data_IF_915688755808
#
_entry.id   IF_915688755808
#
_cell.length_a   1.000
_cell.length_b   1.000
_cell.length_c   1.000
_cell.angle_alpha   90.00
_cell.angle_beta   90.00
_cell.angle_gamma   90.00
#
_symmetry.space_group_name_H-M   'P 1'
#
loop_
_entity.id
_entity.type
_entity.pdbx_description
1 polymer ?
#
# COMPACT_ATOMS: atom_id res chain seq x y z
N UNK A 1 33.94 11.19 -41.95
CA UNK A 1 33.97 10.20 -40.58
C UNK A 1 33.14 10.70 -40.01
N UNK A 2 32.47 10.44 -39.78
CA UNK A 2 31.40 10.91 -38.54
C UNK A 2 31.85 10.36 -36.79
N UNK A 3 31.82 11.00 -36.14
CA UNK A 3 31.89 10.48 -34.53
C UNK A 3 30.97 9.68 -33.73
N UNK A 4 30.86 8.81 -33.68
CA UNK A 4 30.03 7.37 -33.12
C UNK A 4 29.62 7.97 -31.59
N UNK A 5 29.98 8.91 -30.69
CA UNK A 5 29.35 9.36 -29.90
C UNK A 5 28.74 10.49 -29.71
N UNK A 6 28.26 11.09 -30.62
CA UNK A 6 27.28 11.82 -30.65
C UNK A 6 25.78 11.74 -30.23
N UNK A 7 25.41 10.36 -29.89
CA UNK A 7 24.03 10.20 -29.62
C UNK A 7 23.94 9.63 -28.27
N UNK A 8 25.11 9.82 -27.25
CA UNK A 8 25.15 9.63 -25.71
C UNK A 8 24.85 10.61 -24.84
N UNK A 9 24.68 12.08 -25.13
CA UNK A 9 24.56 12.65 -24.28
C UNK A 9 23.55 13.54 -23.99
N UNK A 10 22.54 12.75 -24.52
CA UNK A 10 21.44 13.83 -24.27
C UNK A 10 19.84 12.81 -23.15
N UNK A 11 20.68 11.72 -22.42
CA UNK A 11 19.82 11.25 -21.25
C UNK A 11 20.53 11.46 -20.18
N UNK A 12 20.25 13.06 -19.30
CA UNK A 12 20.30 13.24 -18.65
C UNK A 12 18.72 14.10 -18.11
N UNK A 13 17.83 13.31 -17.72
CA UNK A 13 16.18 13.53 -17.22
C UNK A 13 16.55 14.41 -16.53
N UNK A 14 16.10 15.55 -17.14
CA UNK A 14 15.85 16.66 -16.31
C UNK A 14 14.31 16.63 -15.45
N UNK A 15 14.49 16.23 -14.16
CA UNK A 15 13.51 16.19 -13.27
C UNK A 15 12.80 17.61 -14.09
N UNK A 16 11.80 17.60 -14.53
CA UNK A 16 10.86 18.68 -14.72
C UNK A 16 10.10 19.16 -13.76
N UNK A 17 10.25 19.97 -13.14
CA UNK A 17 9.70 21.24 -11.85
C UNK A 17 8.36 19.92 -11.81
N UNK A 18 8.22 19.44 -10.55
CA UNK A 18 6.31 18.54 -10.56
C UNK A 18 5.48 19.70 -10.78
N UNK A 19 4.41 19.11 -11.97
CA UNK A 19 3.34 20.22 -11.77
C UNK A 19 2.76 19.85 -10.37
N UNK A 20 2.08 20.97 -9.64
CA UNK A 20 1.27 21.15 -8.80
C UNK A 20 0.24 19.33 -8.57
N UNK A 21 0.50 18.71 -7.54
CA UNK A 21 -0.28 17.18 -7.48
C UNK A 21 -2.29 17.39 -7.82
N UNK A 22 -2.35 19.03 -7.38
CA UNK A 22 -4.34 19.16 -8.29
C UNK A 22 -3.81 19.36 -9.40
N UNK A 23 -2.65 19.35 -10.69
CA UNK A 23 -2.83 19.35 -11.76
C UNK A 23 -3.35 18.11 -12.40
N UNK A 24 -2.67 17.20 -12.04
CA UNK A 24 -2.40 15.70 -11.90
C UNK A 24 -3.74 14.86 -11.82
N UNK A 25 -4.32 15.23 -10.99
CA UNK A 25 -5.68 14.46 -10.11
C UNK A 25 -6.45 14.90 -10.91
N UNK A 26 -6.80 15.70 -12.30
CA UNK A 26 -7.82 15.65 -12.76
C UNK A 26 -9.08 16.46 -12.51
N UNK A 27 -9.24 16.90 -11.80
CA UNK A 27 -10.20 18.24 -11.36
C UNK A 27 -11.10 16.94 -9.85
N UNK A 28 -11.34 15.71 -9.86
CA UNK A 28 -11.93 15.21 -9.05
C UNK A 28 -10.73 14.97 -7.80
N UNK A 29 -10.88 15.70 -7.07
CA UNK A 29 -10.04 16.16 -5.91
C UNK A 29 -10.59 15.52 -5.08
N UNK A 30 -11.16 14.46 -4.10
CA UNK A 30 -11.74 14.36 -3.28
C UNK A 30 -11.77 15.19 -1.95
N UNK A 31 -12.87 15.70 -1.66
CA UNK A 31 -13.08 16.31 -0.68
C UNK A 31 -12.96 16.17 0.46
N UNK A 32 -11.60 16.45 1.31
CA UNK A 32 -10.82 15.96 2.06
C UNK A 32 -11.93 16.73 3.19
N UNK A 33 -12.31 17.75 3.40
CA UNK A 33 -12.93 18.10 4.17
C UNK A 33 -14.40 17.50 4.87
N UNK A 34 -13.94 16.10 4.53
CA UNK A 34 -15.79 15.17 4.58
C UNK A 34 -14.76 14.14 4.76
N UNK A 35 -13.27 13.81 5.02
CA UNK A 35 -12.95 11.93 5.47
C UNK A 35 -12.91 12.99 7.29
N UNK A 36 -13.61 12.18 7.97
CA UNK A 36 -12.52 12.36 9.27
C UNK A 36 -11.11 11.85 9.34
N UNK A 37 -10.97 12.77 10.94
CA UNK A 37 -9.85 12.78 11.61
C UNK A 37 -9.43 11.64 12.05
N UNK A 38 -8.59 10.82 11.81
CA UNK A 38 -7.93 9.20 12.44
C UNK A 38 -7.64 9.74 13.64
N UNK A 39 -7.23 8.60 14.56
CA UNK A 39 -6.74 8.53 15.69
C UNK A 39 -5.56 8.05 15.99
N UNK A 40 -5.21 7.77 17.28
CA UNK A 40 -3.94 6.73 17.37
C UNK A 40 -4.70 5.84 18.25
N UNK A 41 -4.81 4.66 18.23
CA UNK A 41 -5.32 3.37 18.04
C UNK A 41 -4.45 2.66 19.04
N UNK A 42 -4.52 1.78 19.98
CA UNK A 42 -3.58 0.68 20.57
C UNK A 42 -4.23 -0.79 19.97
N UNK A 43 -3.23 -1.05 19.11
CA UNK A 43 -3.32 -2.40 19.16
C UNK A 43 -3.31 -3.37 20.11
N UNK A 44 -3.75 -3.99 20.98
CA UNK A 44 -3.00 -5.12 22.00
C UNK A 44 -2.11 -5.70 21.58
N UNK A 45 -0.91 -5.84 22.81
CA UNK A 45 0.43 -6.32 22.68
C UNK A 45 0.62 -6.19 21.34
N UNK A 46 0.48 -5.04 20.56
CA UNK A 46 1.55 -4.66 19.12
C UNK A 46 2.02 -3.62 18.88
N UNK A 47 1.12 -2.80 19.46
CA UNK A 47 1.54 -0.85 19.60
C UNK A 47 0.09 -0.49 19.57
N UNK A 48 1.17 1.10 18.82
CA UNK A 48 0.32 1.87 18.32
C UNK A 48 0.08 2.43 17.04
N UNK A 49 -0.86 2.33 16.13
CA UNK A 49 -0.79 3.09 14.78
C UNK A 49 -2.15 4.38 14.84
N UNK A 50 -1.89 5.01 13.41
CA UNK A 50 -2.74 5.78 13.16
C UNK A 50 -4.01 5.02 12.44
N UNK A 51 -5.07 5.59 12.43
CA UNK A 51 -6.16 4.76 12.07
C UNK A 51 -7.56 5.55 12.03
N UNK A 52 -8.16 5.37 10.55
CA UNK A 52 -8.79 6.00 10.11
C UNK A 52 -10.36 5.22 9.65
N UNK A 53 -11.42 5.56 10.42
CA UNK A 53 -13.10 4.29 10.01
C UNK A 53 -13.35 5.56 9.69
N UNK A 54 -14.11 5.44 8.60
CA UNK A 54 -15.21 6.14 7.81
C UNK A 54 -16.77 5.50 7.39
N UNK A 55 -17.67 5.87 8.07
CA UNK A 55 -18.75 4.76 7.80
C UNK A 55 -19.35 4.80 6.61
N UNK A 56 -20.03 3.89 6.28
CA UNK A 56 -20.29 3.21 5.10
C UNK A 56 -21.96 3.33 5.43
N UNK A 57 -22.71 3.32 4.35
CA UNK A 57 -24.15 2.87 4.17
C UNK A 57 -24.64 1.91 5.58
N UNK A 58 -25.55 2.03 5.90
CA UNK A 58 -26.73 0.97 6.96
C UNK A 58 -26.12 -0.48 6.45
N UNK A 59 -25.51 -1.81 6.99
CA UNK A 59 -25.58 -2.82 6.14
C UNK A 59 -24.31 -3.08 4.91
N UNK A 60 -23.52 -2.07 4.71
CA UNK A 60 -22.40 -2.39 4.05
C UNK A 60 -21.41 -3.35 4.30
N UNK A 61 -20.37 -3.63 3.35
CA UNK A 61 -19.35 -4.12 3.43
C UNK A 61 -18.17 -3.40 4.62
N UNK A 62 -17.08 -3.79 5.02
CA UNK A 62 -16.20 -3.05 5.24
C UNK A 62 -14.90 -3.34 4.20
N UNK A 63 -14.70 -2.38 4.06
CA UNK A 63 -13.14 -2.32 3.07
C UNK A 63 -11.64 -2.02 4.43
N UNK A 64 -10.94 -2.78 4.31
CA UNK A 64 -9.76 -2.66 5.03
C UNK A 64 -8.92 -2.12 3.79
N UNK A 65 -8.09 -1.15 3.87
CA UNK A 65 -7.07 -0.38 3.23
C UNK A 65 -6.03 -0.39 3.19
N UNK A 66 -5.40 -0.99 2.52
CA UNK A 66 -3.81 -1.26 2.80
C UNK A 66 -2.62 -0.67 2.16
N UNK A 67 -1.94 0.09 2.65
CA UNK A 67 -1.06 1.26 1.78
C UNK A 67 0.32 0.46 0.98
N UNK A 68 0.96 1.03 0.10
CA UNK A 68 1.99 0.67 -0.54
C UNK A 68 3.46 1.33 0.45
N UNK A 69 4.45 0.79 -0.17
CA UNK A 69 5.80 1.40 0.61
C UNK A 69 5.96 2.40 0.12
N UNK A 70 6.96 3.35 0.89
CA UNK A 70 6.92 4.56 0.58
C UNK A 70 5.82 5.77 0.81
N UNK A 71 4.25 5.49 1.25
CA UNK A 71 3.13 6.33 1.78
C UNK A 71 2.56 5.87 3.14
N UNK A 72 1.55 6.71 3.59
CA UNK A 72 0.84 6.50 4.43
C UNK A 72 -0.22 5.84 3.98
N UNK A 73 -1.33 5.47 5.00
CA UNK A 73 -2.28 4.80 5.11
C UNK A 73 -3.45 6.14 3.88
N UNK A 74 -3.10 7.63 4.54
CA UNK A 74 -4.18 8.32 4.06
C UNK A 74 -3.80 8.93 2.74
N UNK A 75 -2.30 8.97 2.44
CA UNK A 75 -1.54 9.47 1.21
C UNK A 75 -2.14 8.50 0.17
N UNK A 76 -2.04 6.98 0.15
CA UNK A 76 -2.15 6.27 -0.57
C UNK A 76 -3.79 6.36 -1.04
N UNK A 77 -4.35 6.46 -0.49
CA UNK A 77 -6.39 6.22 -0.58
C UNK A 77 -7.04 7.41 -0.60
N UNK A 78 -6.59 8.16 -0.27
CA UNK A 78 -6.99 9.71 0.01
C UNK A 78 -8.22 9.85 -1.33
N UNK A 79 -7.56 9.73 -2.71
CA UNK A 79 -8.37 10.09 -3.90
C UNK A 79 -9.62 8.98 -4.39
N UNK A 80 -9.33 8.04 -3.71
CA UNK A 80 -10.88 7.00 -3.79
C UNK A 80 -11.73 6.91 -2.24
N UNK A 81 -11.31 7.45 -1.21
CA UNK A 81 -12.26 7.82 -0.05
C UNK A 81 -13.76 8.07 -0.01
N UNK A 82 -14.31 9.60 -0.91
CA UNK A 82 -15.02 9.95 -0.96
C UNK A 82 -16.33 8.36 -1.78
N UNK A 83 -15.48 8.26 -2.85
CA UNK A 83 -16.39 7.16 -4.06
C UNK A 83 -16.33 5.80 -3.00
N UNK A 84 -15.27 5.69 -2.21
CA UNK A 84 -15.50 4.22 -1.77
C UNK A 84 -16.55 4.12 -0.94
N UNK A 85 -16.76 5.11 0.07
CA UNK A 85 -17.15 5.60 1.52
C UNK A 85 -19.16 5.53 1.12
N UNK A 86 -19.16 5.84 0.01
CA UNK A 86 -20.96 5.81 -0.84
C UNK A 86 -21.08 4.23 -0.97
N UNK A 87 -20.76 3.11 -0.50
CA UNK A 87 -20.64 1.89 -0.89
C UNK A 87 -19.95 0.83 0.22
N UNK A 88 -19.30 1.36 1.03
CA UNK A 88 -18.67 0.78 2.10
C UNK A 88 -18.19 1.31 3.03
N UNK A 89 -18.12 0.61 4.74
CA UNK A 89 -17.51 1.19 5.49
C UNK A 89 -15.88 1.19 5.32
N UNK A 90 -15.17 1.89 5.22
CA UNK A 90 -13.76 2.13 4.76
C UNK A 90 -12.95 2.26 6.05
N UNK A 91 -12.06 1.51 6.61
CA UNK A 91 -11.09 1.57 7.47
C UNK A 91 -9.91 1.57 6.86
N UNK A 92 -8.68 2.57 7.09
CA UNK A 92 -7.55 2.51 6.76
C UNK A 92 -6.72 2.61 7.68
N UNK A 93 -5.31 2.38 7.96
CA UNK A 93 -4.22 2.91 8.56
C UNK A 93 -3.12 2.77 8.36
N UNK A 94 -2.19 3.13 9.25
CA UNK A 94 -0.93 3.50 8.97
C UNK A 94 -0.01 1.89 9.19
N UNK A 95 0.84 1.33 7.79
CA UNK A 95 0.87 -0.08 8.58
C UNK A 95 2.68 0.26 8.94
N UNK A 96 3.21 -0.81 9.86
CA UNK A 96 4.27 -0.98 10.33
C UNK A 96 5.51 -0.29 9.90
N UNK A 97 6.31 0.67 10.16
CA UNK A 97 7.39 1.56 9.95
C UNK A 97 6.90 2.87 8.73
N UNK A 98 5.48 2.79 8.71
CA UNK A 98 5.04 4.01 7.67
C UNK A 98 4.39 5.12 8.99
N UNK A 99 4.10 6.04 8.01
CA UNK A 99 3.73 7.39 9.12
C UNK A 99 3.57 7.29 10.63
N UNK A 100 2.66 7.23 10.74
CA UNK A 100 2.61 7.15 12.56
C UNK A 100 1.97 5.79 12.73
N UNK A 101 2.17 4.69 11.91
CA UNK A 101 2.35 3.12 12.18
C UNK A 101 3.40 2.52 13.46
N UNK A 102 2.86 1.62 13.65
CA UNK A 102 4.27 0.71 14.92
C UNK A 102 5.32 0.84 14.65
N UNK A 103 5.97 1.09 15.27
CA UNK A 103 7.42 0.37 15.23
C UNK A 103 8.17 0.08 16.13
N UNK A 104 8.75 -1.36 15.83
CA UNK A 104 9.13 -2.56 16.02
C UNK A 104 10.60 -2.68 15.82
N UNK A 105 11.42 -3.94 16.33
CA UNK A 105 13.16 -4.13 16.69
C UNK A 105 13.37 -4.09 14.71
N UNK A 106 12.30 -4.98 14.14
CA UNK A 106 12.54 -5.48 12.60
C UNK A 106 11.22 -5.30 11.52
N UNK A 107 11.13 -5.53 10.68
CA UNK A 107 9.92 -5.42 9.40
C UNK A 107 10.00 -6.67 9.13
N UNK A 108 8.73 -7.24 9.60
CA UNK A 108 8.15 -8.74 8.99
C UNK A 108 6.97 -8.48 8.51
N UNK A 109 6.44 -8.87 7.59
CA UNK A 109 5.41 -9.24 6.52
C UNK A 109 4.10 -10.15 7.58
N UNK A 110 4.47 -11.18 8.38
CA UNK A 110 3.87 -11.53 9.21
C UNK A 110 3.12 -10.74 10.25
N UNK A 111 3.90 -10.02 10.97
CA UNK A 111 3.83 -8.78 11.56
C UNK A 111 2.59 -7.87 10.78
N UNK A 112 2.92 -7.82 9.77
CA UNK A 112 2.11 -7.13 9.30
C UNK A 112 0.45 -7.36 9.07
N UNK A 113 0.07 -8.85 8.89
CA UNK A 113 -0.74 -9.34 8.57
C UNK A 113 -1.56 -9.66 9.44
N UNK A 114 -0.64 -9.86 10.98
CA UNK A 114 -1.51 -9.69 11.82
C UNK A 114 -2.36 -8.55 12.81
N UNK A 115 -1.31 -7.38 12.51
CA UNK A 115 -1.61 -6.08 12.53
C UNK A 115 -3.07 -5.80 12.05
N UNK A 116 -3.65 -6.41 10.32
CA UNK A 116 -4.27 -6.33 9.76
C UNK A 116 -5.60 -6.98 10.95
N UNK A 117 -5.92 -8.38 10.97
CA UNK A 117 -6.54 -9.17 12.15
C UNK A 117 -7.01 -8.01 13.59
N UNK A 118 -5.79 -7.64 13.99
CA UNK A 118 -5.61 -6.77 15.09
C UNK A 118 -6.53 -5.49 15.05
N UNK A 119 -6.22 -4.64 13.45
CA UNK A 119 -7.45 -3.61 13.14
C UNK A 119 -8.71 -3.90 13.24
N UNK A 120 -9.13 -5.14 11.90
CA UNK A 120 -10.38 -6.00 12.42
C UNK A 120 -11.19 -6.01 13.75
N UNK A 121 -10.54 -6.77 14.25
CA UNK A 121 -10.74 -6.83 15.98
C UNK A 121 -11.44 -5.73 16.83
N UNK A 122 -10.48 -4.46 16.42
CA UNK A 122 -10.33 -3.37 17.13
C UNK A 122 -12.08 -2.51 16.79
N UNK A 123 -11.90 -3.20 14.99
CA UNK A 123 -13.07 -2.28 14.79
C UNK A 123 -14.45 -2.81 14.58
N UNK A 124 -14.41 -4.07 15.16
CA UNK A 124 -15.46 -5.05 15.09
C UNK A 124 -15.90 -5.65 13.84
N UNK A 125 -14.87 -5.82 13.05
CA UNK A 125 -15.63 -6.68 11.98
C UNK A 125 -15.04 -8.12 11.27
N UNK A 126 -15.66 -8.98 11.44
CA UNK A 126 -15.19 -10.28 11.19
C UNK A 126 -14.35 -11.06 9.98
N UNK A 127 -14.75 -10.49 9.20
CA UNK A 127 -14.59 -10.48 7.56
C UNK A 127 -14.87 -9.62 6.53
N UNK A 128 -13.84 -8.67 6.62
CA UNK A 128 -13.65 -7.48 5.84
C UNK A 128 -13.01 -7.77 4.60
N UNK A 129 -13.01 -7.22 3.49
CA UNK A 129 -12.77 -7.09 2.31
C UNK A 129 -11.30 -6.18 2.29
N UNK A 130 -9.88 -7.03 1.83
CA UNK A 130 -9.15 -6.42 2.08
C UNK A 130 -8.75 -5.67 0.85
N UNK A 131 -8.28 -4.36 0.23
CA UNK A 131 -7.84 -4.01 -0.75
C UNK A 131 -6.19 -3.52 -0.23
N UNK A 132 -5.28 -3.75 -1.24
CA UNK A 132 -3.84 -3.63 -0.89
C UNK A 132 -3.36 -2.92 -2.14
N UNK A 133 -2.74 -2.43 -2.13
CA UNK A 133 -1.77 -1.82 -2.63
C UNK A 133 -0.29 -1.92 -3.06
N UNK A 134 0.24 -2.39 -4.10
CA UNK A 134 1.45 -3.11 -4.12
C UNK A 134 2.32 -3.70 -2.26
N UNK A 135 3.15 -2.91 -2.04
CA UNK A 135 3.33 -3.98 -0.31
C UNK A 135 1.82 -4.26 0.24
N UNK A 136 0.76 -3.51 0.64
CA UNK A 136 -0.41 -3.46 1.00
C UNK A 136 -1.19 -5.19 0.28
N UNK A 137 -0.76 -5.44 -1.27
CA UNK A 137 -1.02 -6.34 -1.66
C UNK A 137 -0.89 -7.60 -1.43
N UNK A 138 0.78 -7.52 -1.07
CA UNK A 138 1.50 -8.29 -0.05
C UNK A 138 0.58 -9.26 0.71
N UNK A 139 0.56 -7.96 1.88
CA UNK A 139 -0.02 -8.45 3.11
C UNK A 139 -1.39 -9.16 3.15
N UNK A 140 -2.11 -8.71 2.08
CA UNK A 140 -3.76 -8.74 1.41
C UNK A 140 -3.53 -10.64 1.35
N UNK A 141 -2.69 -10.89 0.27
CA UNK A 141 -2.41 -12.31 -0.42
C UNK A 141 -1.90 -13.02 1.09
N UNK A 142 -1.11 -12.49 2.20
CA UNK A 142 -0.57 -13.30 3.24
C UNK A 142 -1.62 -13.44 4.47
N UNK A 143 -2.80 -12.54 4.49
CA UNK A 143 -3.72 -12.61 5.37
C UNK A 143 -4.56 -12.97 4.98
N UNK A 144 -5.19 -13.68 3.43
CA UNK A 144 -5.59 -14.48 3.16
C UNK A 144 -5.25 -15.75 3.14
N UNK A 145 -4.09 -16.15 3.19
CA UNK A 145 -3.35 -17.55 2.98
C UNK A 145 -3.88 -17.67 4.22
N UNK A 146 -2.75 -17.41 5.57
CA UNK A 146 -2.79 -17.53 7.06
C UNK A 146 -4.00 -17.70 7.80
N UNK A 147 -5.34 -16.79 7.13
CA UNK A 147 -6.69 -16.00 8.13
C UNK A 147 -7.46 -16.13 7.10
N UNK A 148 -8.05 -17.09 6.14
CA UNK A 148 -8.61 -17.36 5.14
C UNK A 148 -10.26 -17.17 5.64
N UNK A 149 -10.42 -17.75 6.99
CA UNK A 149 -11.65 -17.47 7.59
C UNK A 149 -12.04 -15.77 8.23
N UNK A 150 -11.07 -15.14 8.04
CA UNK A 150 -10.79 -13.90 8.69
C UNK A 150 -11.27 -13.04 7.54
N UNK A 151 -11.04 -12.99 6.17
CA UNK A 151 -11.31 -12.30 5.41
C UNK A 151 -12.60 -12.67 4.47
N UNK A 152 -13.46 -11.82 4.08
CA UNK A 152 -14.27 -11.87 2.93
C UNK A 152 -13.55 -12.01 1.66
N UNK A 153 -13.08 -11.04 1.20
CA UNK A 153 -12.07 -11.30 0.12
C UNK A 153 -11.16 -10.20 -0.06
N UNK A 154 -10.22 -10.54 -1.40
CA UNK A 154 -9.52 -9.58 -1.69
C UNK A 154 -9.54 -8.99 -2.85
N UNK A 155 -9.02 -7.27 -2.48
CA UNK A 155 -8.51 -6.70 -4.66
C UNK A 155 -7.00 -6.54 -4.00
N UNK A 156 -5.95 -6.60 -5.13
CA UNK A 156 -5.27 -6.54 -5.68
C UNK A 156 -4.92 -5.89 -6.28
N UNK A 157 -4.16 -4.42 -5.74
CA UNK A 157 -3.89 -3.56 -6.36
C UNK A 157 -2.06 -3.13 -7.17
N UNK A 158 -1.67 -2.90 -8.16
CA UNK A 158 -0.37 -2.70 -8.54
C UNK A 158 0.53 -3.55 -8.03
N UNK A 159 0.35 -5.02 -7.39
CA UNK A 159 1.40 -5.91 -6.89
C UNK A 159 1.59 -7.20 -7.60
N UNK A 160 2.60 -7.90 -6.64
CA UNK A 160 2.63 -9.27 -7.32
C UNK A 160 2.77 -10.57 -6.27
N UNK A 161 2.87 -11.48 -6.85
CA UNK A 161 3.24 -12.84 -5.64
C UNK A 161 4.90 -13.07 -5.31
N UNK A 162 5.68 -12.39 -5.75
CA UNK A 162 7.19 -12.68 -5.97
C UNK A 162 7.90 -11.86 -6.64
N UNK A 163 8.83 -11.32 -6.03
CA UNK A 163 10.41 -10.66 -6.39
C UNK A 163 11.68 -11.13 -7.44
N UNK A 164 11.74 -12.28 -6.69
CA UNK A 164 12.92 -13.44 -7.13
C UNK A 164 12.88 -13.91 -8.32
N UNK A 165 12.71 -13.17 -9.14
CA UNK A 165 12.98 -14.21 -11.12
C UNK A 165 14.03 -14.37 -11.71
N UNK A 166 14.61 -13.22 -11.56
CA UNK A 166 16.32 -13.34 -12.13
C UNK A 166 17.48 -13.21 -10.96
N UNK A 167 18.33 -14.11 -11.19
CA UNK A 167 19.84 -14.03 -10.68
C UNK A 167 20.33 -12.80 -9.97
N UNK A 168 20.08 -11.73 -10.40
CA UNK A 168 20.46 -10.31 -10.62
C UNK A 168 19.23 -9.79 -8.71
N UNK A 169 18.31 -10.09 -9.11
CA UNK A 169 16.89 -9.81 -8.38
C UNK A 169 17.35 -10.51 -6.95
N UNK A 170 17.62 -12.07 -6.91
CA UNK A 170 18.23 -12.59 -6.19
C UNK A 170 19.50 -11.79 -4.98
N UNK A 171 20.30 -11.62 -5.87
CA UNK A 171 21.37 -11.00 -5.40
C UNK A 171 21.34 -9.69 -4.22
N UNK A 172 20.79 -8.65 -4.94
CA UNK A 172 20.36 -7.74 -5.06
C UNK A 172 19.49 -7.83 -3.71
N UNK A 173 18.51 -8.42 -3.34
CA UNK A 173 17.14 -8.44 -2.45
C UNK A 173 18.70 -9.54 -0.92
N UNK A 174 19.61 -10.06 -1.74
CA UNK A 174 19.96 -10.98 -0.71
C UNK A 174 21.61 -10.14 0.08
N UNK A 175 21.56 -9.39 -0.67
CA UNK A 175 22.48 -8.20 -0.04
C UNK A 175 22.16 -7.30 0.91
N UNK A 176 20.57 -6.63 0.29
CA UNK A 176 19.76 -5.34 1.57
C UNK A 176 19.63 -6.22 2.85
N UNK A 177 19.06 -7.57 2.62
CA UNK A 177 18.98 -8.45 3.53
C UNK A 177 19.79 -8.86 4.68
N UNK A 178 21.24 -8.84 4.00
CA UNK A 178 22.39 -9.05 4.99
C UNK A 178 22.90 -7.66 5.48
N UNK A 179 22.41 -6.44 4.77
CA UNK A 179 22.58 -4.98 5.44
C UNK A 179 21.93 -4.84 6.36
N UNK A 180 20.67 -4.99 6.18
CA UNK A 180 19.27 -5.10 6.90
C UNK A 180 19.83 -5.44 8.24
N UNK A 181 20.54 -7.16 8.34
CA UNK A 181 20.89 -7.34 10.06
C UNK A 181 21.76 -6.84 10.27
N UNK A 182 22.58 -6.01 9.59
CA UNK A 182 24.02 -5.69 10.34
C UNK A 182 23.69 -4.41 10.99
N UNK A 183 22.75 -3.50 10.64
CA UNK A 183 22.19 -2.53 11.01
C UNK A 183 21.39 -2.82 11.85
N UNK A 184 20.09 -3.85 12.03
CA UNK A 184 19.31 -4.47 13.09
C UNK A 184 19.67 -3.74 14.87
N UNK A 185 21.28 -4.27 15.06
CA UNK A 185 21.45 -4.00 16.53
C UNK A 185 21.55 -2.52 16.61
N UNK A 186 22.33 -1.79 15.93
CA UNK A 186 21.97 -0.48 16.07
C UNK A 186 20.76 0.09 16.00
N UNK A 187 20.27 -0.23 15.20
CA UNK A 187 18.24 0.30 15.30
C UNK A 187 17.82 0.12 16.34
N UNK A 188 17.66 -1.31 16.90
CA UNK A 188 16.95 -1.55 18.51
C UNK A 188 17.49 -0.64 19.66
N UNK A 189 18.47 0.02 19.57
CA UNK A 189 19.12 1.09 20.33
C UNK A 189 18.93 2.35 20.06
N UNK A 190 17.97 2.71 18.52
CA UNK A 190 17.82 4.17 18.76
C UNK A 190 16.10 3.78 18.93
N UNK A 191 15.75 3.22 18.58
CA UNK A 191 13.85 2.60 18.78
C UNK A 191 13.62 2.77 20.11
N UNK A 192 15.02 1.78 21.24
CA UNK A 192 14.71 2.18 22.80
C UNK A 192 14.85 3.70 23.05
N UNK A 193 15.41 4.34 22.63
CA UNK A 193 15.98 5.98 22.82
C UNK A 193 15.08 6.91 22.28
N UNK A 194 14.39 6.41 21.22
CA UNK A 194 13.12 7.55 20.56
C UNK A 194 11.66 7.02 20.97
N UNK A 195 11.58 6.05 22.30
CA UNK A 195 10.21 6.42 22.53
C UNK A 195 9.90 7.69 23.60
N UNK A 196 8.81 8.18 22.51
CA UNK A 196 8.44 9.27 22.78
C UNK A 196 8.22 10.85 22.01
N UNK A 197 7.50 11.51 21.60
CA UNK A 197 7.14 12.80 20.87
C UNK A 197 6.80 12.58 19.10
N UNK A 198 6.14 11.51 18.75
CA UNK A 198 5.60 11.98 17.53
C UNK A 198 5.02 13.64 17.64
N UNK A 199 5.64 14.37 16.76
CA UNK A 199 4.67 15.36 16.84
C UNK A 199 3.38 15.59 16.48
N UNK A 200 2.37 16.41 17.49
CA UNK A 200 1.14 16.24 17.52
C UNK A 200 0.82 15.87 16.05
N UNK A 201 -0.32 15.10 15.67
CA UNK A 201 -0.49 14.67 14.50
C UNK A 201 -0.83 16.03 13.61
N UNK A 202 -0.41 15.67 12.79
CA UNK A 202 -0.89 17.24 11.54
C UNK A 202 -2.21 17.20 11.41
N UNK A 203 -2.74 18.43 11.75
CA UNK A 203 -4.26 18.97 11.08
C UNK A 203 -3.71 19.00 9.97
N UNK A 204 -4.57 18.39 9.04
CA UNK A 204 -4.57 18.20 7.70
C UNK A 204 -4.95 19.49 7.19
N UNK A 205 -4.46 20.66 6.85
CA UNK A 205 -5.48 21.94 6.41
C UNK A 205 -5.41 21.50 4.76
N UNK A 206 -6.44 21.88 4.52
CA UNK A 206 -6.20 21.94 3.50
C UNK A 206 -6.62 23.03 2.16
N UNK A 207 -6.01 23.89 2.71
CA UNK A 207 -5.90 25.11 1.53
C UNK A 207 -5.12 24.83 0.58
N UNK A 208 -5.60 25.54 -0.31
CA UNK A 208 -5.07 25.52 -1.63
C UNK A 208 -3.11 25.93 -1.74
N UNK A 209 -2.39 24.87 -2.26
CA UNK A 209 -0.97 25.36 -2.05
C UNK A 209 -0.43 23.87 -1.09
N UNK A 210 -1.56 23.37 0.24
CA UNK A 210 -0.71 22.64 1.00
C UNK A 210 -0.84 21.38 0.59
N UNK A 211 -1.65 20.79 -0.39
CA UNK A 211 -1.12 19.17 -0.81
C UNK A 211 0.19 19.11 -1.10
N UNK A 212 0.67 19.42 -1.85
CA UNK A 212 1.94 19.46 -1.88
C UNK A 212 2.98 19.30 -0.87
N UNK A 213 2.66 20.08 0.30
CA UNK A 213 3.36 20.28 1.42
C UNK A 213 3.17 18.95 2.59
N UNK A 214 1.66 18.79 2.09
CA UNK A 214 1.41 17.43 2.92
C UNK A 214 1.74 16.44 2.50
N UNK A 215 1.90 16.08 1.34
CA UNK A 215 2.18 14.94 0.89
C UNK A 215 3.66 14.64 0.80
N UNK A 216 3.93 15.80 0.85
CA UNK A 216 5.92 15.71 1.47
C UNK A 216 6.06 15.11 2.42
N UNK A 217 5.10 15.81 3.11
CA UNK A 217 5.17 15.64 5.42
C UNK A 217 5.38 13.87 5.23
N UNK A 218 3.89 13.14 4.73
CA UNK A 218 4.11 11.95 4.34
C UNK A 218 4.67 11.02 4.25
N UNK A 219 5.61 11.57 3.18
CA UNK A 219 6.77 10.61 2.52
C UNK A 219 7.65 10.57 3.25
N UNK A 220 8.36 12.08 4.09
CA UNK A 220 9.34 11.90 5.09
C UNK A 220 8.65 11.50 6.40
N UNK A 221 7.50 10.62 6.64
CA UNK A 221 7.37 10.33 7.92
C UNK A 221 7.54 8.91 7.74
N UNK A 222 8.10 8.00 6.56
CA UNK A 222 8.23 6.88 6.35
C UNK A 222 9.87 6.82 6.53
N UNK A 223 10.09 6.00 7.56
CA UNK A 223 11.75 5.51 7.98
C UNK A 223 12.69 5.35 6.72
N UNK A 224 13.36 5.40 6.36
CA UNK A 224 14.53 5.40 5.71
C UNK A 224 15.47 3.90 6.16
N UNK A 225 15.15 3.87 7.40
CA UNK A 225 16.34 2.25 8.15
C UNK A 225 14.84 1.17 8.21
N UNK A 226 13.82 1.79 8.56
CA UNK A 226 12.56 0.81 7.98
C UNK A 226 12.18 0.29 6.39
N UNK A 227 12.71 1.17 5.98
CA UNK A 227 12.51 0.91 3.97
C UNK A 227 13.69 0.09 3.45
N UNK A 228 14.49 -0.26 3.98
CA UNK A 228 15.56 -1.25 3.68
C UNK A 228 15.43 -2.49 4.14
N UNK A 229 14.82 -2.62 5.66
CA UNK A 229 14.21 -3.90 6.08
C UNK A 229 13.22 -4.28 5.32
N UNK A 230 11.93 -3.53 4.94
CA UNK A 230 11.01 -3.83 3.89
C UNK A 230 11.47 -4.21 3.01
N UNK A 231 12.26 -4.12 1.71
CA UNK A 231 12.56 -3.74 0.28
C UNK A 231 13.39 -5.67 0.71
N UNK A 232 13.92 -5.83 1.63
CA UNK A 232 14.61 -7.17 1.98
C UNK A 232 13.55 -7.94 2.35
N UNK A 233 12.64 -7.67 3.13
CA UNK A 233 11.44 -9.00 3.44
C UNK A 233 10.71 -9.16 2.05
N UNK A 234 10.14 -7.85 1.71
CA UNK A 234 9.46 -8.13 -0.11
C UNK A 234 10.15 -8.77 -0.62
N UNK A 235 11.34 -8.28 -0.69
CA UNK A 235 12.22 -9.77 -1.75
C UNK A 235 12.45 -10.83 -1.55
N UNK A 236 11.86 -11.10 -0.12
CA UNK A 236 11.75 -12.39 0.13
C UNK A 236 10.38 -13.41 -0.02
N UNK A 237 9.93 -12.40 -0.22
CA UNK A 237 8.54 -12.90 -0.11
C UNK A 237 8.42 -13.85 -1.71
N UNK A 238 7.32 -14.76 -1.56
CA UNK A 238 7.34 -16.06 -2.99
C UNK A 238 5.97 -16.29 -2.40
N UNK A 239 4.78 -16.39 -2.84
CA UNK A 239 3.79 -16.59 -2.57
C UNK A 239 3.57 -18.25 -3.39
N UNK A 240 4.13 -18.28 -4.59
CA UNK A 240 4.07 -19.12 -6.05
C UNK A 240 3.50 -20.65 -5.33
N UNK A 241 3.68 -21.35 -4.42
CA UNK A 241 3.40 -22.56 -3.39
C UNK A 241 1.76 -22.59 -3.04
N UNK A 242 1.40 -21.63 -2.77
CA UNK A 242 0.19 -21.57 -2.01
C UNK A 242 -0.95 -20.42 -2.77
N UNK A 243 -0.46 -19.85 -3.86
CA UNK A 243 -1.26 -18.43 -3.94
C UNK A 243 -2.98 -19.08 -4.73
N UNK A 244 -2.49 -20.61 -5.45
CA UNK A 244 -3.37 -20.95 -6.44
C UNK A 244 -4.32 -22.04 -5.19
N UNK A 245 -4.20 -22.04 -3.57
CA UNK A 245 -4.87 -22.35 -2.77
C UNK A 245 -5.81 -21.41 -1.95
N UNK A 246 -5.71 -20.34 -2.37
CA UNK A 246 -6.98 -19.13 -1.74
C UNK A 246 -8.28 -19.54 -2.29
N UNK A 247 -9.00 -19.38 -1.50
CA UNK A 247 -10.34 -19.30 -1.65
C UNK A 247 -11.09 -18.10 -1.19
N UNK A 248 -10.81 -17.16 -1.51
CA UNK A 248 -11.60 -16.01 -0.60
C UNK A 248 -12.07 -15.26 -2.16
N UNK A 249 -13.02 -14.65 -2.77
CA UNK A 249 -12.91 -14.16 -3.83
C UNK A 249 -12.19 -12.68 -3.94
N UNK A 250 -11.55 -12.75 -4.91
CA UNK A 250 -10.30 -12.24 -5.73
C UNK A 250 -10.77 -11.29 -6.55
N UNK A 251 -9.92 -10.09 -6.79
CA UNK A 251 -9.94 -9.30 -8.05
C UNK A 251 -8.98 -8.66 -7.98
N UNK A 252 -8.22 -8.41 -9.28
CA UNK A 252 -6.93 -7.82 -9.66
C UNK A 252 -7.04 -6.11 -10.73
N UNK A 253 -6.41 -5.63 -9.29
CA UNK A 253 -6.25 -4.18 -10.95
C UNK A 253 -5.26 -4.12 -11.04
N UNK A 254 -4.97 -4.55 -12.22
CA UNK A 254 -3.60 -4.14 -12.90
C UNK A 254 -3.30 -2.95 -13.58
N UNK A 255 -1.81 -2.51 -13.61
CA UNK A 255 -2.13 -1.06 -13.94
C UNK A 255 -0.13 -1.28 -15.16
N UNK A 256 -1.10 -1.16 -15.99
CA UNK A 256 -0.55 -1.72 -17.82
C UNK A 256 0.77 -0.83 -18.32
N UNK A 257 0.35 0.55 -17.62
CA UNK A 257 2.05 0.87 -17.59
C UNK A 257 2.93 1.12 -16.56
N UNK A 258 2.78 0.32 -15.72
CA UNK A 258 3.56 0.12 -14.17
C UNK A 258 4.94 -0.25 -14.57
N UNK A 259 6.07 0.26 -14.49
CA UNK A 259 7.45 0.02 -15.05
C UNK A 259 8.36 0.13 -13.18
N UNK A 260 7.95 -0.18 -12.17
CA UNK A 260 8.41 -0.77 -10.76
C UNK A 260 8.08 -2.75 -10.91
N UNK A 261 6.43 -2.58 -10.81
CA UNK A 261 6.16 -3.90 -11.09
C UNK A 261 5.09 -4.48 -12.80
N UNK A 262 6.08 -5.11 -13.65
CA UNK A 262 6.01 -5.44 -14.75
C UNK A 262 4.41 -6.22 -15.02
N UNK A 263 3.51 -5.44 -15.71
CA UNK A 263 2.06 -5.96 -15.99
C UNK A 263 2.14 -7.44 -16.25
N UNK A 264 3.23 -8.26 -16.56
CA UNK A 264 3.07 -9.88 -17.15
C UNK A 264 3.48 -10.28 -15.33
N UNK A 265 3.73 -9.62 -14.59
CA UNK A 265 4.09 -10.14 -13.01
C UNK A 265 2.63 -10.05 -12.43
N UNK A 266 2.10 -8.89 -12.74
CA UNK A 266 0.54 -8.90 -12.21
C UNK A 266 -0.46 -9.84 -12.94
N UNK A 267 -0.46 -10.18 -14.23
CA UNK A 267 -1.43 -11.29 -15.03
C UNK A 267 -1.08 -12.51 -14.55
N UNK A 268 0.64 -12.72 -14.28
CA UNK A 268 0.96 -14.17 -13.30
C UNK A 268 -0.03 -14.44 -12.98
N UNK A 269 0.31 -13.48 -11.27
CA UNK A 269 -0.15 -13.53 -10.23
C UNK A 269 -2.15 -13.67 -10.69
N UNK A 270 -2.64 -12.75 -10.54
CA UNK A 270 -3.80 -12.83 -10.79
C UNK A 270 -4.69 -14.49 -11.87
N UNK A 271 -4.16 -15.13 -12.73
CA UNK A 271 -3.82 -16.12 -13.40
C UNK A 271 -3.81 -17.62 -12.35
N UNK A 272 -3.03 -17.49 -11.22
CA UNK A 272 -2.44 -17.90 -10.11
C UNK A 272 -3.78 -18.74 -9.26
N UNK A 273 -4.54 -17.07 -8.93
CA UNK A 273 -5.66 -17.30 -8.01
C UNK A 273 -6.94 -17.58 -8.14
N UNK A 274 -7.19 -18.63 -8.08
CA UNK A 274 -8.76 -19.32 -8.58
C UNK A 274 -10.00 -18.25 -8.71
N UNK A 275 -10.29 -17.84 -9.56
CA UNK A 275 -11.61 -17.09 -9.54
C UNK A 275 -11.39 -15.75 -9.59
N UNK A 276 -9.98 -15.31 -9.92
CA UNK A 276 -9.64 -13.95 -9.65
C UNK A 276 -10.30 -12.99 -10.99
N UNK A 277 -10.84 -11.91 -11.22
CA UNK A 277 -11.39 -11.08 -11.95
C UNK A 277 -10.59 -10.06 -12.03
N UNK A 278 -10.29 -9.79 -13.29
CA UNK A 278 -8.42 -8.97 -13.80
C UNK A 278 -9.43 -7.39 -14.33
N UNK A 279 -9.46 -6.47 -13.99
CA UNK A 279 -9.78 -4.76 -13.92
C UNK A 279 -8.58 -4.42 -14.60
N UNK A 280 -8.71 -3.43 -15.34
CA UNK A 280 -7.08 -2.69 -16.35
C UNK A 280 -7.21 -1.15 -15.74
N UNK A 281 -6.15 -0.72 -15.12
CA UNK A 281 -5.56 0.94 -15.48
C UNK A 281 -4.68 1.02 -16.16
N UNK A 282 -5.15 2.02 -17.10
CA UNK A 282 -3.74 2.29 -17.64
C UNK A 282 -3.03 3.55 -17.34
N UNK A 283 -2.88 3.04 -16.59
CA UNK A 283 -1.85 4.06 -15.24
C UNK A 283 -0.58 3.21 -15.23
N UNK A 284 0.59 4.14 -14.25
CA UNK A 284 1.83 3.86 -13.89
C UNK A 284 1.54 3.03 -12.23
N UNK A 285 2.57 3.31 -12.04
CA UNK A 285 3.03 2.39 -10.54
C UNK A 285 2.31 3.41 -9.32
N UNK A 286 2.57 4.50 -9.30
CA UNK A 286 1.69 5.91 -8.76
C UNK A 286 0.22 6.19 -8.54
N UNK A 287 -0.21 5.44 -9.29
CA UNK A 287 -1.66 5.23 -10.12
C UNK A 287 -2.51 5.67 -9.21
N UNK A 288 -2.57 5.11 -7.94
CA UNK A 288 -3.36 5.80 -6.29
C UNK A 288 -3.45 7.02 -6.28
N UNK A 289 -2.19 8.02 -6.86
CA UNK A 289 -2.32 9.25 -5.95
C UNK A 289 -2.10 10.27 -7.17
N UNK A 290 -0.89 9.83 -8.17
CA UNK A 290 -1.03 10.60 -9.49
C UNK A 290 -1.93 10.28 -10.67
N UNK A 291 -2.01 9.19 -10.88
CA UNK A 291 -3.45 9.03 -12.03
C UNK A 291 -4.78 8.33 -11.29
N UNK A 292 -5.36 9.12 -10.16
CA UNK A 292 -6.74 8.27 -9.42
C UNK A 292 -7.56 8.11 -10.17
N UNK A 293 -7.86 9.47 -11.48
CA UNK A 293 -8.96 9.05 -12.42
C UNK A 293 -9.17 7.76 -13.24
N UNK A 294 -8.21 7.04 -13.56
CA UNK A 294 -7.90 6.25 -14.21
C UNK A 294 -7.84 5.13 -13.29
N UNK A 295 -7.39 5.22 -12.07
CA UNK A 295 -7.44 4.00 -11.35
C UNK A 295 -8.57 3.84 -10.20
N UNK A 296 -9.47 4.92 -9.71
CA UNK A 296 -10.43 4.92 -9.44
C UNK A 296 -11.58 3.79 -9.70
N UNK A 297 -11.83 4.48 -10.55
CA UNK A 297 -13.02 3.60 -11.79
C UNK A 297 -12.77 1.82 -11.32
N UNK A 298 -11.29 1.43 -11.85
CA UNK A 298 -11.17 0.34 -11.81
C UNK A 298 -11.20 -0.54 -10.54
N UNK A 299 -10.66 0.45 -9.59
CA UNK A 299 -10.69 -0.15 -8.20
C UNK A 299 -12.47 -0.51 -7.65
N UNK A 300 -13.42 0.79 -7.84
CA UNK A 300 -14.63 0.32 -7.87
C UNK A 300 -14.86 -0.80 -7.79
N UNK A 301 -14.78 -1.06 -9.14
CA UNK A 301 -15.00 -2.27 -10.31
C UNK A 301 -14.86 -3.30 -9.52
N UNK A 302 -13.49 -3.46 -9.25
CA UNK A 302 -12.77 -4.87 -8.35
C UNK A 302 -13.70 -4.46 -7.07
N UNK A 303 -13.64 -3.93 -6.28
CA UNK A 303 -14.68 -3.58 -5.22
C UNK A 303 -15.69 -4.55 -5.06
N UNK A 304 -16.51 -4.01 -5.90
CA UNK A 304 -17.78 -4.50 -6.74
C UNK A 304 -17.81 -5.51 -6.32
N UNK A 305 -17.09 -5.86 -7.80
CA UNK A 305 -16.95 -7.77 -8.18
C UNK A 305 -16.71 -8.32 -6.80
N UNK A 306 -15.88 -8.46 -6.13
CA UNK A 306 -15.69 -9.15 -4.78
C UNK A 306 -16.94 -9.24 -3.81
N UNK A 307 -17.61 -7.97 -3.45
CA UNK A 307 -18.70 -7.56 -2.78
C UNK A 307 -19.64 -8.61 -3.25
N UNK A 308 -19.82 -8.60 -4.19
CA UNK A 308 -21.06 -9.67 -5.00
C UNK A 308 -21.01 -11.57 -4.77
N UNK A 309 -19.54 -11.63 -4.29
CA UNK A 309 -19.11 -12.74 -3.94
C UNK A 309 -19.32 -13.48 -2.52
N UNK A 310 -19.67 -12.20 -2.11
CA UNK A 310 -19.52 -12.58 -0.10
C UNK A 310 -20.60 -13.59 0.11
#
# INVERSE_FOLDING_TARGET
MADPNAANRQAGARFSAARPLRRRLGGRVTRLDRVPAGTMVELPGRGRTYLVDIPGPAGAPTLILLHGMVTTAMLNWFPALEELSRAYRVVLFDQRWHGHGIRSPRFDLDDLAEDVIAVADLVGVERPILAGYSMGGIVAQLVAHRFPERVGGIVLCATTYRFRETLRERAFHAGLGAFGRLTAATASRRVASTGEHLPGLPQISWETGRLDRWARSEIRSVSSWGMTQAIAELGAFDASSWLGTLKVPAAVVITTRDRALPVHRQLEMAKLIPGAEIFLARAGHAACVLEADIFVPALLDACASVAARL
#
